data_IF_945190981486
#
_entry.id   IF_945190981486
#
_cell.length_a   1.000
_cell.length_b   1.000
_cell.length_c   1.000
_cell.angle_alpha   90.00
_cell.angle_beta   90.00
_cell.angle_gamma   90.00
#
_symmetry.space_group_name_H-M   'P 1'
#
loop_
_entity.id
_entity.type
_entity.pdbx_description
1 polymer ?
#
# COMPACT_ATOMS: atom_id res chain seq x y z
N UNK A 1 3.03 -15.38 27.13
CA UNK A 1 3.41 -15.41 26.34
C UNK A 1 3.71 -16.32 25.13
N UNK A 2 4.35 -17.70 25.34
CA UNK A 2 4.04 -18.75 24.10
C UNK A 2 2.18 -18.41 23.87
N UNK A 3 1.32 -18.79 24.37
CA UNK A 3 0.34 -18.84 23.88
C UNK A 3 -0.82 -17.92 23.24
N UNK A 4 -0.19 -17.08 23.89
CA UNK A 4 -0.26 -15.56 22.20
C UNK A 4 0.83 -15.97 21.03
N UNK A 5 1.45 -16.34 21.31
CA UNK A 5 2.20 -16.21 20.51
C UNK A 5 1.89 -17.66 19.51
N UNK A 6 1.67 -18.37 19.95
CA UNK A 6 0.83 -19.72 19.08
C UNK A 6 -0.30 -19.12 18.18
N UNK A 7 -1.16 -18.71 19.07
CA UNK A 7 -2.77 -17.84 18.51
C UNK A 7 -1.95 -17.23 16.78
N UNK A 8 -1.21 -15.96 17.23
CA UNK A 8 -0.33 -15.02 16.75
C UNK A 8 -0.03 -15.74 14.94
N UNK A 9 0.55 -17.25 15.41
CA UNK A 9 1.18 -17.88 14.35
C UNK A 9 -0.23 -18.69 13.08
N UNK A 10 -1.14 -19.26 14.14
CA UNK A 10 -2.06 -19.55 13.50
C UNK A 10 -3.28 -18.33 12.80
N UNK A 11 -2.89 -17.20 13.29
CA UNK A 11 -3.38 -16.14 12.84
C UNK A 11 -2.88 -15.47 11.53
N UNK A 12 -1.74 -15.23 11.55
CA UNK A 12 -0.61 -15.17 10.23
C UNK A 12 -1.26 -15.68 9.46
N UNK A 13 -1.50 -15.02 8.28
CA UNK A 13 -1.91 -15.68 6.88
C UNK A 13 -0.92 -15.88 6.17
N UNK A 14 -0.59 -17.31 5.48
CA UNK A 14 0.19 -17.69 4.79
C UNK A 14 0.56 -16.40 3.16
N UNK A 15 -0.35 -16.03 3.07
CA UNK A 15 -0.95 -15.20 1.83
C UNK A 15 -0.35 -13.95 1.78
N UNK A 16 0.15 -13.48 3.07
CA UNK A 16 0.99 -12.18 3.16
C UNK A 16 1.46 -11.51 1.94
N UNK A 17 2.09 -12.53 0.87
CA UNK A 17 2.33 -11.82 -0.73
C UNK A 17 1.52 -11.91 -1.11
N UNK A 18 0.21 -12.65 -1.07
CA UNK A 18 -0.66 -11.90 -2.01
C UNK A 18 -1.41 -10.67 -1.96
N UNK A 19 -1.23 -10.35 -0.51
CA UNK A 19 -1.32 -8.93 -0.31
C UNK A 19 -1.22 -7.88 -0.65
N UNK A 20 0.23 -8.23 -1.32
CA UNK A 20 0.83 -7.24 -2.11
C UNK A 20 0.56 -7.31 -3.60
N UNK A 21 -0.17 -8.64 -3.92
CA UNK A 21 -0.16 -8.56 -5.35
C UNK A 21 -1.20 -7.40 -5.86
N UNK A 22 -2.14 -6.64 -4.98
CA UNK A 22 -3.01 -5.63 -5.11
C UNK A 22 -2.92 -4.36 -5.10
N UNK A 23 -2.95 -3.66 -6.01
CA UNK A 23 -2.63 -2.31 -6.93
C UNK A 23 -2.15 -1.34 -5.76
N UNK A 24 -1.11 -0.62 -5.60
CA UNK A 24 -0.59 0.57 -4.64
C UNK A 24 -1.61 1.76 -4.73
N UNK A 25 -2.36 2.08 -5.54
CA UNK A 25 -3.09 2.68 -5.85
C UNK A 25 -4.60 2.64 -6.47
N UNK A 26 -5.59 3.07 -5.59
CA UNK A 26 -6.88 2.80 -6.08
C UNK A 26 -7.54 4.16 -6.39
N UNK A 27 -8.70 4.15 -7.09
CA UNK A 27 -9.81 5.26 -6.97
C UNK A 27 -10.22 5.29 -5.84
N UNK A 28 -10.55 7.03 -5.29
CA UNK A 28 -11.31 7.12 -4.27
C UNK A 28 -12.78 6.62 -4.27
N UNK A 29 -13.55 6.01 -3.12
CA UNK A 29 -14.87 5.91 -2.96
C UNK A 29 -15.71 7.02 -3.24
N UNK A 30 -14.91 7.79 -2.31
CA UNK A 30 -15.37 8.94 -2.39
C UNK A 30 -15.72 10.37 -2.99
N UNK A 31 -14.82 10.49 -4.26
CA UNK A 31 -14.59 10.95 -5.04
C UNK A 31 -13.56 10.49 -6.36
N UNK A 32 -14.30 9.85 -7.28
CA UNK A 32 -13.54 9.21 -8.46
C UNK A 32 -12.48 9.97 -9.32
N UNK A 33 -12.69 11.03 -8.92
CA UNK A 33 -11.12 12.66 -9.61
C UNK A 33 -9.88 12.28 -8.92
N UNK A 34 -10.25 11.51 -7.53
CA UNK A 34 -8.81 11.57 -6.54
C UNK A 34 -8.60 9.70 -6.52
N UNK A 35 -7.68 10.13 -6.05
CA UNK A 35 -6.86 8.28 -5.91
C UNK A 35 -6.48 8.34 -4.33
N UNK A 36 -6.06 7.30 -4.07
CA UNK A 36 -5.53 7.18 -2.47
C UNK A 36 -4.34 5.23 -2.53
N UNK A 37 -3.79 5.72 -1.82
CA UNK A 37 -2.78 4.55 -1.71
C UNK A 37 -3.64 3.57 -0.82
N UNK A 38 -2.97 2.31 -1.34
CA UNK A 38 -4.24 0.85 -1.48
C UNK A 38 -2.98 0.21 -0.69
N UNK A 39 -2.00 0.31 0.54
CA UNK A 39 -1.13 -0.20 0.29
C UNK A 39 -1.89 -1.04 1.93
N UNK A 40 -2.01 -2.15 1.75
CA UNK A 40 -2.58 -3.20 2.72
C UNK A 40 -2.16 -3.36 4.39
N UNK A 41 -2.73 -2.42 4.94
CA UNK A 41 -2.61 -2.12 6.72
C UNK A 41 -1.92 -3.52 7.71
N UNK A 42 -2.94 -4.82 6.83
CA UNK A 42 -2.19 -6.09 7.83
C UNK A 42 -0.72 -6.24 7.92
N UNK A 43 -0.06 -5.62 6.42
CA UNK A 43 1.60 -5.95 6.35
C UNK A 43 2.16 -5.15 7.22
N UNK A 44 1.35 -4.03 7.73
CA UNK A 44 2.41 -2.99 8.39
C UNK A 44 2.20 -3.36 9.69
N UNK A 45 1.04 -3.96 10.27
CA UNK A 45 0.69 -4.86 11.30
C UNK A 45 1.81 -5.81 11.70
N UNK A 46 2.09 -6.92 10.71
CA UNK A 46 2.68 -8.06 10.64
C UNK A 46 4.09 -7.60 10.79
N UNK A 47 4.58 -6.73 10.37
CA UNK A 47 6.37 -6.47 10.36
C UNK A 47 6.25 -5.82 11.85
N UNK A 48 5.30 -5.37 11.99
CA UNK A 48 5.96 -4.15 14.13
C UNK A 48 5.19 -5.66 15.01
N UNK A 49 4.64 -6.58 14.63
CA UNK A 49 4.46 -7.99 15.42
C UNK A 49 5.80 -8.83 15.22
N UNK A 50 6.57 -9.01 13.85
CA UNK A 50 7.74 -9.72 14.02
C UNK A 50 9.03 -9.19 14.46
N UNK A 51 9.30 -7.58 14.82
CA UNK A 51 9.74 -7.15 15.37
C UNK A 51 9.54 -7.25 16.96
N UNK A 52 8.72 -7.01 17.63
CA UNK A 52 8.67 -7.49 19.01
C UNK A 52 8.76 -9.03 19.36
N UNK A 53 8.54 -10.09 18.08
CA UNK A 53 8.45 -11.24 18.12
C UNK A 53 10.20 -11.72 18.67
N UNK A 54 11.01 -11.23 17.59
CA UNK A 54 12.20 -11.18 17.80
C UNK A 54 12.92 -10.80 18.54
N UNK A 55 12.60 -9.75 19.67
CA UNK A 55 13.25 -9.34 20.81
C UNK A 55 12.65 -9.82 21.22
N UNK A 56 11.44 -10.63 21.76
CA UNK A 56 11.42 -11.86 22.91
C UNK A 56 12.35 -13.07 22.60
N UNK A 57 13.06 -13.13 21.36
CA UNK A 57 14.13 -14.75 20.92
C UNK A 57 12.64 -15.51 20.40
N UNK A 58 11.70 -15.07 19.95
CA UNK A 58 10.72 -16.48 19.36
C UNK A 58 10.62 -16.36 18.24
N UNK A 59 11.04 -18.06 17.44
CA UNK A 59 11.17 -18.48 16.09
C UNK A 59 10.09 -17.64 15.23
N UNK A 60 10.10 -16.71 14.73
CA UNK A 60 8.57 -16.34 13.96
C UNK A 60 8.88 -17.23 12.27
N UNK A 61 7.55 -17.47 11.91
CA UNK A 61 7.11 -18.20 10.77
C UNK A 61 8.51 -17.76 9.95
N UNK A 62 8.51 -18.13 8.46
CA UNK A 62 9.68 -17.89 7.54
C UNK A 62 8.72 -16.64 6.49
N UNK A 63 7.78 -17.07 6.39
CA UNK A 63 6.79 -16.29 5.66
C UNK A 63 6.84 -15.05 6.32
N UNK A 64 6.13 -14.32 7.24
CA UNK A 64 6.01 -13.51 8.12
C UNK A 64 7.70 -12.83 8.15
N UNK A 65 8.87 -13.17 8.69
CA UNK A 65 10.12 -13.00 8.12
C UNK A 65 10.21 -12.41 6.94
N UNK A 66 10.48 -12.96 5.80
CA UNK A 66 10.61 -12.51 4.71
C UNK A 66 9.57 -11.28 4.43
N UNK A 67 8.37 -11.33 5.08
CA UNK A 67 7.92 -9.60 4.76
C UNK A 67 8.56 -8.96 5.25
N UNK A 68 8.92 -8.98 6.80
CA UNK A 68 9.50 -8.24 7.33
C UNK A 68 10.64 -7.77 7.05
N UNK A 69 12.09 -8.51 5.93
CA UNK A 69 12.66 -8.35 5.78
C UNK A 69 13.31 -7.72 4.81
N UNK A 70 11.86 -7.74 3.50
CA UNK A 70 11.66 -6.00 2.67
C UNK A 70 11.06 -4.93 3.53
N UNK A 71 11.11 -5.11 4.45
CA UNK A 71 10.41 -3.93 5.00
C UNK A 71 10.69 -2.49 4.40
N UNK A 72 12.06 -2.18 4.37
CA UNK A 72 12.81 -1.19 3.95
C UNK A 72 12.35 -0.95 2.34
N UNK A 73 12.03 -1.90 1.84
CA UNK A 73 11.81 -1.86 0.37
C UNK A 73 9.96 -1.08 0.17
N UNK A 74 9.43 -1.55 1.05
CA UNK A 74 7.64 -1.24 1.10
C UNK A 74 7.67 -0.22 1.98
N UNK A 75 8.59 0.17 2.81
CA UNK A 75 8.75 1.60 2.93
C UNK A 75 8.98 2.79 2.28
N UNK A 76 9.87 2.68 1.22
CA UNK A 76 10.90 3.28 0.25
C UNK A 76 8.87 3.58 -0.86
N UNK A 77 8.51 2.11 -1.09
CA UNK A 77 7.08 2.07 -2.04
C UNK A 77 6.59 2.87 -1.59
N UNK A 78 5.95 2.69 -0.65
CA UNK A 78 4.89 3.46 0.18
C UNK A 78 4.97 4.91 0.55
N UNK A 79 6.11 5.31 0.62
CA UNK A 79 6.15 6.74 0.86
C UNK A 79 6.55 7.40 -0.74
N UNK A 80 7.00 6.83 -1.84
CA UNK A 80 6.85 6.88 -2.96
C UNK A 80 4.94 7.32 -3.82
N UNK A 81 4.52 6.42 -3.60
CA UNK A 81 3.14 5.89 -3.81
C UNK A 81 2.25 7.34 -2.87
N UNK A 82 2.94 7.43 -1.82
CA UNK A 82 1.82 8.45 -1.26
C UNK A 82 2.29 9.83 -1.65
N UNK A 83 3.70 10.35 -1.92
CA UNK A 83 4.12 11.15 -2.70
C UNK A 83 3.64 11.35 -3.91
N UNK A 84 3.21 10.79 -4.96
CA UNK A 84 2.70 10.65 -6.25
C UNK A 84 0.96 10.88 -5.53
N UNK A 85 0.21 10.08 -4.99
CA UNK A 85 -0.96 10.33 -4.47
C UNK A 85 -1.54 12.42 -4.24
N UNK A 86 -0.33 12.63 -3.25
CA UNK A 86 -0.93 14.08 -3.15
C UNK A 86 -0.93 14.77 -4.20
N UNK A 87 0.48 14.85 -4.96
CA UNK A 87 0.86 15.70 -6.06
C UNK A 87 -0.52 15.69 -7.14
N UNK A 88 -1.02 14.31 -7.40
CA UNK A 88 -2.07 14.30 -8.13
C UNK A 88 -3.34 14.99 -7.59
N UNK A 89 -3.85 14.25 -6.12
CA UNK A 89 -4.78 14.97 -6.08
C UNK A 89 -4.92 16.49 -5.63
N UNK A 90 -3.39 16.77 -5.32
CA UNK A 90 -3.34 18.89 -5.25
C UNK A 90 -4.14 19.55 -6.59
N UNK A 91 -3.50 18.61 -7.87
CA UNK A 91 -3.86 18.92 -8.89
C UNK A 91 -5.52 19.31 -9.10
N UNK A 92 -5.73 17.48 -8.94
CA UNK A 92 -7.49 17.17 -8.85
C UNK A 92 -8.22 18.85 -8.30
N UNK A 93 -8.02 19.11 -7.03
CA UNK A 93 -8.39 19.78 -6.01
C UNK A 93 -8.01 21.23 -6.33
N UNK A 94 -6.99 21.61 -6.96
CA UNK A 94 -7.26 23.17 -7.92
C UNK A 94 -7.93 23.40 -8.81
N UNK A 95 -8.49 22.22 -9.25
CA UNK A 95 -9.52 22.30 -10.69
C UNK A 95 -10.88 22.57 -10.59
N UNK A 96 -12.10 23.70 -10.78
CA UNK A 96 -13.32 23.94 -11.24
C UNK A 96 -13.74 22.60 -11.78
N UNK A 97 -14.56 22.63 -11.77
CA UNK A 97 -15.71 21.52 -13.03
C UNK A 97 -15.62 21.91 -14.11
N UNK A 98 -15.33 23.56 -14.62
CA UNK A 98 -15.24 23.55 -15.80
C UNK A 98 -14.25 23.73 -16.23
N UNK A 99 -13.06 24.25 -15.44
CA UNK A 99 -11.32 23.66 -15.83
C UNK A 99 -11.75 21.71 -15.81
N UNK A 100 -12.24 20.99 -15.39
CA UNK A 100 -12.14 19.39 -15.25
C UNK A 100 -12.49 19.16 -16.79
N UNK A 101 -13.07 20.15 -17.10
CA UNK A 101 -13.62 19.87 -18.60
C UNK A 101 -12.62 20.05 -19.36
N UNK A 102 -12.10 21.00 -19.46
CA UNK A 102 -11.13 22.27 -20.17
C UNK A 102 -9.99 20.97 -20.50
N UNK A 103 -9.52 20.81 -19.19
CA UNK A 103 -7.81 19.63 -19.08
C UNK A 103 -8.50 18.31 -19.36
N UNK A 104 -9.88 18.02 -19.63
CA UNK A 104 -9.81 16.43 -19.77
C UNK A 104 -8.97 15.55 -20.51
N UNK A 105 -8.45 16.07 -21.52
CA UNK A 105 -7.34 15.29 -22.23
C UNK A 105 -6.21 15.32 -21.68
N UNK A 106 -5.52 16.28 -20.95
CA UNK A 106 -4.62 16.19 -19.85
C UNK A 106 -4.23 15.38 -18.84
N UNK A 107 -5.75 15.42 -17.62
CA UNK A 107 -5.96 14.58 -16.89
C UNK A 107 -5.82 13.00 -17.21
N UNK A 108 -6.26 12.73 -18.40
CA UNK A 108 -6.52 11.72 -19.02
C UNK A 108 -4.94 10.77 -19.59
N UNK A 109 -4.13 11.87 -20.07
CA UNK A 109 -2.45 11.50 -19.92
C UNK A 109 -1.71 11.21 -19.24
N UNK A 110 -2.57 11.64 -17.73
CA UNK A 110 -2.06 11.66 -16.16
C UNK A 110 -2.59 10.61 -15.82
N UNK A 111 -3.46 10.38 -16.02
CA UNK A 111 -4.13 9.01 -15.74
C UNK A 111 -3.37 7.42 -16.33
N UNK A 112 -2.90 7.51 -17.74
CA UNK A 112 -2.16 6.88 -18.69
C UNK A 112 -0.73 6.77 -17.93
N UNK A 113 -0.40 7.32 -17.06
CA UNK A 113 1.13 7.53 -16.36
C UNK A 113 0.65 6.65 -15.05
N UNK A 114 0.07 6.69 -14.30
CA UNK A 114 -0.37 6.20 -13.25
C UNK A 114 -1.16 4.98 -13.20
N UNK A 115 -1.59 4.18 -14.31
CA UNK A 115 -2.18 2.76 -14.68
C UNK A 115 -1.06 1.85 -14.42
N UNK A 116 0.20 1.71 -14.87
CA UNK A 116 0.79 0.98 -13.91
C UNK A 116 0.90 0.88 -12.89
N UNK A 117 1.40 1.89 -11.71
CA UNK A 117 0.56 2.11 -10.60
C UNK A 117 -0.51 1.72 -9.87
N UNK A 118 -1.62 1.52 -10.40
CA UNK A 118 -3.25 0.54 -11.10
C UNK A 118 -3.05 -0.56 -11.22
N UNK A 119 -2.69 -1.08 -11.39
CA UNK A 119 -2.41 -2.44 -12.48
C UNK A 119 -1.55 -3.59 -11.69
N UNK A 120 0.11 -2.95 -11.44
CA UNK A 120 0.66 -3.79 -11.21
C UNK A 120 1.97 -3.74 -10.34
N UNK A 121 2.14 -4.42 -9.48
CA UNK A 121 3.60 -4.28 -8.87
C UNK A 121 4.87 -4.70 -9.56
N UNK A 122 5.87 -4.16 -10.11
CA UNK A 122 6.92 -4.19 -10.91
C UNK A 122 7.33 -5.68 -10.78
#
# INVERSE_FOLDING_TARGET
TQKIFDEWVENVHEDLLNLLAVPLIARSIKNRNLIVNNFDRNILKVMQEVRFWEQLKMEVPRHAHDVYFHREEFRRLRENVSILVRSYNKIMASLSSDELGLFKDRILAMDKKIQPGLTKIV
#
